data_IF_436392587904
#
_entry.id   IF_436392587904
#
_cell.length_a   1.000
_cell.length_b   1.000
_cell.length_c   1.000
_cell.angle_alpha   90.00
_cell.angle_beta   90.00
_cell.angle_gamma   90.00
#
_symmetry.space_group_name_H-M   'P 1'
#
loop_
_entity.id
_entity.type
_entity.pdbx_description
1 polymer ?
#
# COMPACT_ATOMS: atom_id res chain seq x y z
N UNK A 1 -9.11 22.39 -16.80
CA UNK A 1 -8.11 22.18 -16.52
C UNK A 1 -7.13 22.02 -17.74
N UNK A 2 -6.32 22.53 -17.25
CA UNK A 2 -4.60 22.82 -18.31
C UNK A 2 -3.78 22.37 -17.81
N UNK A 3 -2.60 22.65 -18.51
CA UNK A 3 -1.26 21.91 -18.25
C UNK A 3 0.00 22.69 -18.51
N UNK A 4 0.77 23.35 -17.61
CA UNK A 4 1.83 23.96 -17.97
C UNK A 4 3.28 23.42 -17.47
N UNK A 5 4.26 24.07 -17.71
CA UNK A 5 5.72 24.12 -17.60
C UNK A 5 6.55 24.42 -16.43
N UNK A 6 6.82 24.47 -15.15
CA UNK A 6 7.35 25.47 -14.44
C UNK A 6 8.80 24.77 -13.84
N UNK A 7 9.03 25.27 -13.00
CA UNK A 7 10.84 25.19 -11.99
C UNK A 7 10.03 24.49 -10.97
N UNK A 8 10.22 23.46 -10.39
CA UNK A 8 10.39 23.21 -9.00
C UNK A 8 10.50 24.05 -7.65
N UNK A 9 11.48 24.33 -7.81
CA UNK A 9 12.30 25.65 -7.02
C UNK A 9 11.17 26.98 -6.30
N UNK A 10 10.44 27.09 -7.74
CA UNK A 10 9.26 28.48 -7.46
C UNK A 10 8.35 27.95 -6.94
N UNK A 11 7.49 26.21 -6.87
CA UNK A 11 6.46 25.76 -6.27
C UNK A 11 6.33 25.91 -4.89
N UNK A 12 5.72 26.74 -4.31
CA UNK A 12 4.72 26.69 -2.75
C UNK A 12 4.51 24.88 -2.88
N UNK A 13 4.79 24.49 -1.36
CA UNK A 13 4.13 22.88 -0.99
C UNK A 13 5.42 21.54 -2.13
N UNK A 14 6.49 22.17 -2.86
CA UNK A 14 7.55 21.44 -3.55
C UNK A 14 8.54 21.80 -2.96
N UNK A 15 8.88 23.09 -1.83
CA UNK A 15 10.22 23.18 -1.52
C UNK A 15 10.58 21.73 -0.71
N UNK A 16 10.30 21.22 -0.12
CA UNK A 16 11.22 19.90 0.45
C UNK A 16 11.22 18.63 -0.17
N UNK A 17 10.34 18.64 -1.63
CA UNK A 17 10.26 17.51 -2.44
C UNK A 17 11.98 17.72 -3.38
N UNK A 18 12.85 16.83 -3.35
CA UNK A 18 14.20 16.51 -3.93
C UNK A 18 13.92 16.22 -5.54
N UNK A 19 13.06 17.35 -6.28
CA UNK A 19 13.48 17.60 -7.44
C UNK A 19 13.66 18.96 -8.03
N UNK A 20 14.64 18.79 -8.99
CA UNK A 20 15.43 19.54 -9.21
C UNK A 20 15.26 20.07 -11.00
N UNK A 21 14.72 21.33 -11.62
CA UNK A 21 14.71 21.23 -12.65
C UNK A 21 13.55 21.37 -12.80
N UNK A 22 13.11 20.96 -14.32
CA UNK A 22 11.40 21.20 -15.22
C UNK A 22 10.65 20.30 -14.42
N UNK A 23 9.47 20.51 -14.11
CA UNK A 23 8.50 20.11 -13.60
C UNK A 23 7.21 20.29 -14.44
N UNK A 24 6.34 19.34 -14.73
CA UNK A 24 4.81 19.66 -15.67
C UNK A 24 4.12 19.77 -14.06
N UNK A 25 2.88 20.89 -14.50
CA UNK A 25 1.67 21.21 -13.31
C UNK A 25 0.64 20.71 -14.57
N UNK A 26 -0.66 20.07 -13.71
CA UNK A 26 -1.78 20.21 -14.26
C UNK A 26 -2.55 20.51 -13.12
N UNK A 27 -3.80 21.70 -13.53
CA UNK A 27 -4.17 22.73 -12.68
C UNK A 27 -5.65 22.64 -13.15
N UNK A 28 -6.45 23.24 -11.82
CA UNK A 28 -7.73 23.26 -12.67
C UNK A 28 -8.19 24.94 -12.00
N UNK A 29 -9.49 25.23 -12.02
CA UNK A 29 -9.95 26.67 -12.00
C UNK A 29 -10.38 26.66 -10.28
N UNK A 30 -10.44 25.79 -9.57
CA UNK A 30 -10.89 25.10 -8.56
C UNK A 30 -9.89 25.55 -7.20
N UNK A 31 -8.43 25.70 -8.11
CA UNK A 31 -7.38 25.68 -6.96
C UNK A 31 -6.49 24.13 -7.02
N UNK A 32 -6.92 23.04 -7.69
CA UNK A 32 -6.23 21.79 -7.75
C UNK A 32 -4.91 22.37 -8.44
N UNK A 33 -3.85 21.63 -7.72
CA UNK A 33 -2.36 21.22 -8.95
C UNK A 33 -2.12 20.12 -8.07
N UNK A 34 -1.75 18.84 -8.99
CA UNK A 34 -0.68 18.14 -9.49
C UNK A 34 0.72 18.78 -10.43
N UNK A 35 1.83 18.09 -9.44
CA UNK A 35 3.57 18.38 -9.95
C UNK A 35 3.91 16.99 -10.80
N UNK A 36 4.60 16.55 -11.75
CA UNK A 36 4.95 16.34 -11.67
C UNK A 36 6.41 16.32 -12.51
N UNK A 37 7.29 15.53 -12.61
CA UNK A 37 9.00 15.63 -12.75
C UNK A 37 8.86 15.43 -14.26
N UNK A 38 9.85 15.83 -15.05
CA UNK A 38 9.85 15.82 -16.33
C UNK A 38 9.40 14.31 -17.18
N UNK A 39 9.18 13.38 -16.16
CA UNK A 39 9.63 11.82 -16.40
C UNK A 39 8.40 10.97 -16.06
N UNK A 40 7.48 11.99 -15.75
CA UNK A 40 6.15 11.93 -14.94
C UNK A 40 5.73 11.14 -13.63
N UNK A 41 7.08 11.53 -13.24
CA UNK A 41 6.82 11.05 -11.49
C UNK A 41 5.84 11.86 -10.79
N UNK A 42 4.79 11.43 -9.93
CA UNK A 42 3.99 12.46 -9.22
C UNK A 42 4.74 12.73 -8.04
N UNK A 43 4.88 14.40 -7.39
CA UNK A 43 5.55 15.21 -6.77
C UNK A 43 4.84 15.55 -5.55
N UNK A 44 3.85 16.35 -5.89
CA UNK A 44 3.06 16.86 -4.79
C UNK A 44 1.05 17.50 -5.36
N UNK A 45 0.22 17.08 -4.59
CA UNK A 45 -1.09 17.45 -4.98
C UNK A 45 -1.66 18.64 -4.48
N UNK A 46 -2.55 19.24 -4.27
CA UNK A 46 -3.15 19.74 -3.28
C UNK A 46 -5.09 20.00 -4.61
N UNK A 47 -5.52 19.96 -3.28
CA UNK A 47 -7.09 20.40 -4.02
C UNK A 47 -7.14 21.15 -3.51
N UNK A 48 -6.59 22.42 -2.93
CA UNK A 48 -6.88 23.71 -2.66
C UNK A 48 -6.13 24.26 -1.45
N UNK A 49 -5.79 25.68 -1.12
CA UNK A 49 -4.89 26.14 -0.06
C UNK A 49 -5.43 25.14 1.36
N UNK A 50 -4.66 25.22 1.85
CA UNK A 50 -4.19 23.93 3.22
C UNK A 50 -4.81 22.90 3.21
N UNK A 51 -4.58 21.63 1.72
CA UNK A 51 -4.59 20.61 1.71
C UNK A 51 -3.60 19.90 0.57
N UNK A 52 -2.24 20.35 0.78
CA UNK A 52 -1.53 20.21 0.13
C UNK A 52 -0.80 18.73 0.62
N UNK A 53 -0.16 18.09 -0.47
CA UNK A 53 0.55 17.09 0.18
C UNK A 53 1.37 17.16 -0.56
N UNK A 54 3.29 16.13 -0.64
CA UNK A 54 4.20 16.23 -1.18
C UNK A 54 5.60 15.46 -0.85
N UNK A 55 6.22 14.80 -1.56
CA UNK A 55 6.89 13.67 -1.40
C UNK A 55 8.88 14.39 -1.95
N UNK A 56 9.33 14.00 -0.77
CA UNK A 56 10.85 13.39 -1.08
C UNK A 56 11.41 12.43 -1.47
N UNK A 57 12.02 12.47 -2.78
CA UNK A 57 12.39 11.09 -3.40
C UNK A 57 13.67 11.09 -2.97
N UNK A 58 14.79 9.66 -2.94
CA UNK A 58 16.24 9.94 -3.23
C UNK A 58 16.53 8.45 -4.28
N UNK A 59 16.74 8.54 -5.22
CA UNK A 59 17.63 7.30 -6.08
C UNK A 59 16.02 7.01 -6.72
N UNK A 60 14.89 7.45 -6.93
CA UNK A 60 13.93 7.08 -7.98
C UNK A 60 12.54 6.67 -6.37
N UNK A 61 13.06 6.62 -5.10
CA UNK A 61 12.57 5.83 -4.15
C UNK A 61 11.83 7.09 -3.42
N UNK A 62 10.58 6.60 -3.00
CA UNK A 62 10.00 8.06 -1.90
C UNK A 62 10.98 7.73 -0.66
N UNK A 63 10.91 8.69 0.22
CA UNK A 63 11.80 8.59 1.09
C UNK A 63 10.71 9.43 2.27
N UNK A 64 10.33 10.26 2.11
CA UNK A 64 9.33 11.31 3.15
C UNK A 64 8.04 11.53 2.22
N UNK A 65 6.79 11.62 2.91
CA UNK A 65 5.79 12.69 2.59
C UNK A 65 5.10 13.06 3.88
N UNK A 66 5.03 14.63 3.10
CA UNK A 66 4.29 15.64 3.50
C UNK A 66 3.55 16.50 3.57
N UNK A 67 2.85 17.00 4.79
CA UNK A 67 1.26 17.71 4.51
C UNK A 67 1.39 18.93 4.72
N UNK A 68 0.74 19.31 4.51
CA UNK A 68 1.12 21.21 4.32
C UNK A 68 0.59 21.20 6.00
N UNK A 69 0.17 20.78 6.27
CA UNK A 69 -0.38 20.79 8.21
C UNK A 69 0.71 20.64 9.07
N UNK A 70 1.77 20.10 8.44
CA UNK A 70 3.19 19.77 9.12
C UNK A 70 3.35 18.26 9.64
N UNK A 71 2.43 17.35 9.49
CA UNK A 71 2.55 16.23 9.25
C UNK A 71 3.66 15.42 8.32
N UNK A 72 4.40 14.43 8.67
CA UNK A 72 5.23 13.94 7.65
C UNK A 72 4.73 12.19 8.46
N UNK A 73 5.46 11.54 6.88
CA UNK A 73 5.86 10.20 6.87
C UNK A 73 7.05 9.96 6.54
N UNK A 74 8.22 9.19 7.06
CA UNK A 74 9.78 9.42 6.60
C UNK A 74 9.32 7.79 6.72
N UNK A 75 10.37 7.39 5.41
CA UNK A 75 10.41 5.86 4.37
C UNK A 75 11.72 5.62 4.67
N UNK A 76 11.80 4.27 5.45
CA UNK A 76 13.08 3.97 5.37
C UNK A 76 12.98 2.40 4.69
N UNK A 77 14.16 2.00 3.93
CA UNK A 77 14.18 1.09 2.98
C UNK A 77 15.25 0.35 3.19
N UNK A 78 15.34 -1.21 2.62
CA UNK A 78 16.77 -2.13 3.08
C UNK A 78 16.88 -2.83 1.73
N UNK A 79 17.45 -2.64 0.77
CA UNK A 79 17.90 -3.98 -0.66
C UNK A 79 16.58 -3.83 -1.24
N UNK A 80 15.77 -2.21 -1.35
CA UNK A 80 14.80 -2.15 -1.90
C UNK A 80 13.96 -2.23 -1.95
N UNK A 81 13.61 -2.75 -0.38
CA UNK A 81 12.74 -2.77 0.24
C UNK A 81 12.05 -1.98 1.50
N UNK A 82 10.79 -1.08 1.61
CA UNK A 82 10.25 -0.51 3.14
C UNK A 82 10.22 -1.28 3.79
N UNK A 83 10.87 -1.16 5.21
CA UNK A 83 11.38 -1.93 6.37
C UNK A 83 10.99 -1.18 7.39
N UNK A 84 10.78 0.37 7.48
CA UNK A 84 9.92 1.12 8.36
C UNK A 84 9.18 2.44 7.66
N UNK A 85 8.32 2.67 8.20
CA UNK A 85 7.57 4.05 8.16
C UNK A 85 7.42 5.18 9.53
N UNK A 86 8.07 6.05 9.64
CA UNK A 86 7.58 6.96 10.82
C UNK A 86 6.61 8.00 10.60
N UNK A 87 5.70 7.99 11.16
CA UNK A 87 4.88 9.35 11.37
C UNK A 87 6.02 10.44 12.03
N UNK A 88 5.35 11.87 11.95
CA UNK A 88 5.97 12.93 12.41
C UNK A 88 5.59 13.02 13.77
N UNK A 89 4.52 12.31 14.05
CA UNK A 89 4.14 11.55 15.92
C UNK A 89 4.96 10.82 16.78
N UNK A 90 6.36 9.97 16.01
CA UNK A 90 6.12 9.13 16.50
C UNK A 90 6.07 8.01 16.50
N UNK A 91 4.71 7.83 15.73
CA UNK A 91 4.56 6.38 15.77
C UNK A 91 5.07 5.51 14.59
N UNK A 92 5.33 4.34 14.56
CA UNK A 92 5.99 3.39 13.60
C UNK A 92 5.55 1.96 13.05
N UNK A 93 5.53 2.01 12.27
CA UNK A 93 5.66 0.81 11.42
C UNK A 93 7.09 -0.05 10.76
N UNK A 94 6.97 -0.94 11.31
CA UNK A 94 8.41 -1.98 10.77
C UNK A 94 7.77 -3.20 10.19
N UNK A 95 8.49 -3.60 8.79
CA UNK A 95 8.22 -4.61 8.43
C UNK A 95 9.40 -5.32 8.02
N UNK A 96 8.94 -6.65 7.99
CA UNK A 96 10.22 -7.96 8.25
C UNK A 96 9.83 -8.62 7.23
N UNK A 97 10.90 -9.39 6.54
CA UNK A 97 10.63 -10.35 4.63
C UNK A 97 11.52 -11.49 5.27
N UNK A 98 11.40 -12.29 4.81
CA UNK A 98 12.02 -13.65 4.60
C UNK A 98 12.88 -13.51 3.49
N UNK A 99 14.06 -14.58 3.38
CA UNK A 99 14.90 -14.42 2.24
C UNK A 99 14.76 -14.81 1.25
N UNK A 100 13.74 -15.37 0.88
CA UNK A 100 12.65 -15.29 -0.67
C UNK A 100 11.57 -13.45 -0.71
N UNK A 101 12.14 -12.31 0.54
CA UNK A 101 11.44 -11.49 0.16
C UNK A 101 9.79 -11.46 0.17
N UNK A 102 9.52 -12.15 1.13
CA UNK A 102 7.90 -12.38 1.25
C UNK A 102 7.99 -11.48 2.63
N UNK A 103 6.87 -10.68 2.43
CA UNK A 103 6.61 -10.16 4.31
C UNK A 103 5.94 -10.91 4.82
N UNK A 104 6.21 -11.14 6.34
CA UNK A 104 6.53 -12.18 7.38
C UNK A 104 6.04 -11.54 8.83
N UNK A 105 6.34 -10.45 8.99
CA UNK A 105 5.72 -9.74 10.09
C UNK A 105 5.83 -8.20 9.46
N UNK A 106 4.74 -7.35 10.31
CA UNK A 106 4.58 -6.28 10.56
C UNK A 106 4.20 -5.77 12.25
N UNK A 107 4.82 -5.53 12.64
CA UNK A 107 4.76 -4.44 13.49
C UNK A 107 4.25 -2.97 13.57
N UNK A 108 3.33 -2.86 14.29
CA UNK A 108 2.59 -1.22 14.67
C UNK A 108 2.45 -1.07 15.94
N UNK A 109 1.83 0.06 16.14
CA UNK A 109 1.03 0.55 17.70
C UNK A 109 0.50 -0.15 18.03
N UNK A 110 -0.65 -0.74 17.46
CA UNK A 110 -2.13 -1.63 17.81
C UNK A 110 -1.40 -3.27 18.00
N UNK A 111 -0.04 -3.57 17.55
CA UNK A 111 0.80 -4.76 17.91
C UNK A 111 1.38 -5.55 16.28
N UNK A 112 1.35 -7.06 16.89
CA UNK A 112 2.44 -7.54 15.50
C UNK A 112 1.29 -8.45 14.35
N UNK A 113 1.17 -8.19 13.54
CA UNK A 113 0.91 -9.22 12.01
C UNK A 113 1.78 -10.12 11.76
N UNK A 114 1.28 -11.37 11.64
CA UNK A 114 2.17 -12.61 10.95
C UNK A 114 1.98 -12.87 9.78
N UNK A 115 2.49 -12.98 8.50
CA UNK A 115 1.86 -13.54 7.55
C UNK A 115 2.77 -15.00 7.11
N UNK A 116 2.02 -16.03 7.00
CA UNK A 116 2.80 -17.19 6.45
C UNK A 116 2.12 -17.77 5.07
N UNK A 117 3.19 -17.88 4.14
CA UNK A 117 3.30 -18.56 3.20
C UNK A 117 3.63 -19.85 2.71
N UNK A 118 2.64 -20.71 1.93
CA UNK A 118 3.25 -22.12 1.07
C UNK A 118 3.68 -21.43 -0.26
N UNK A 119 4.96 -21.63 -0.53
CA UNK A 119 5.65 -21.39 -1.80
C UNK A 119 5.39 -19.90 -1.86
N UNK A 120 4.85 -19.15 -3.01
CA UNK A 120 4.43 -18.01 -3.07
C UNK A 120 3.05 -17.59 -2.93
N UNK A 121 2.14 -18.58 -1.93
CA UNK A 121 0.95 -18.26 -1.81
C UNK A 121 0.77 -17.84 -0.16
N UNK A 122 -0.23 -16.85 -0.05
CA UNK A 122 -0.11 -16.34 1.60
C UNK A 122 -1.31 -17.63 2.01
N UNK A 123 -1.01 -18.09 2.82
CA UNK A 123 -1.29 -19.38 3.31
C UNK A 123 -2.11 -18.80 5.06
N UNK A 124 -2.05 -17.84 5.31
CA UNK A 124 -2.34 -17.29 6.94
C UNK A 124 -1.76 -15.82 7.46
N UNK A 125 -3.12 -15.07 7.56
CA UNK A 125 -2.74 -13.72 8.42
C UNK A 125 -3.34 -13.86 9.35
N UNK A 126 -2.47 -13.36 10.65
CA UNK A 126 -2.48 -13.70 11.97
C UNK A 126 -2.53 -11.86 12.87
N UNK A 127 -2.97 -11.28 13.18
CA UNK A 127 -2.79 -10.35 14.03
C UNK A 127 -2.33 -10.46 15.03
N UNK A 128 -2.65 -8.87 15.91
CA UNK A 128 -2.05 -8.64 17.13
C UNK A 128 -2.18 -9.42 18.26
N UNK A 129 -3.43 -10.01 18.17
CA UNK A 129 -4.21 -10.76 18.94
C UNK A 129 -3.79 -12.29 19.41
N UNK A 130 -3.61 -12.96 17.89
CA UNK A 130 -2.76 -13.78 17.68
C UNK A 130 -4.14 -14.86 16.72
N UNK A 131 -4.93 -13.83 16.48
CA UNK A 131 -6.52 -14.70 15.87
C UNK A 131 -5.79 -14.63 14.61
N UNK A 132 -6.12 -16.29 13.73
CA UNK A 132 -6.08 -15.67 12.43
C UNK A 132 -7.29 -15.25 11.27
N UNK A 133 -6.95 -14.00 11.01
CA UNK A 133 -7.89 -13.33 10.17
C UNK A 133 -8.40 -13.87 8.84
N UNK A 134 -7.29 -14.80 8.68
CA UNK A 134 -7.64 -15.67 7.22
C UNK A 134 -6.81 -16.74 7.23
N UNK A 135 -7.28 -17.66 6.99
CA UNK A 135 -6.22 -19.02 6.54
C UNK A 135 -6.85 -20.02 5.52
N UNK A 136 -5.72 -19.72 4.29
CA UNK A 136 -6.15 -20.59 3.00
C UNK A 136 -5.43 -21.77 2.36
N UNK A 137 -5.95 -22.42 1.74
CA UNK A 137 -5.12 -23.67 1.08
C UNK A 137 -5.73 -23.20 -0.54
N UNK A 138 -5.02 -24.14 -1.53
CA UNK A 138 -4.37 -23.45 -2.41
C UNK A 138 -4.97 -24.97 -3.26
N UNK A 139 -5.44 -24.96 -4.68
CA UNK A 139 -5.57 -26.28 -5.49
C UNK A 139 -4.47 -26.04 -6.49
N UNK A 140 -3.92 -27.12 -7.10
CA UNK A 140 -2.57 -26.90 -7.94
C UNK A 140 -2.26 -25.89 -8.52
N UNK A 141 -3.37 -25.22 -9.20
CA UNK A 141 -2.98 -24.14 -9.77
C UNK A 141 -3.05 -22.62 -9.23
N UNK A 142 -3.14 -23.06 -7.89
CA UNK A 142 -3.03 -21.92 -6.70
C UNK A 142 -3.93 -20.80 -6.58
N UNK A 143 -5.03 -21.46 -7.23
CA UNK A 143 -6.42 -20.75 -6.45
C UNK A 143 -6.69 -21.34 -5.21
N UNK A 144 -7.32 -20.02 -4.67
CA UNK A 144 -7.78 -20.54 -2.93
C UNK A 144 -9.16 -21.58 -3.34
N UNK A 145 -8.79 -22.60 -2.42
CA UNK A 145 -9.88 -23.82 -2.61
C UNK A 145 -10.44 -24.00 -1.27
N UNK A 146 -10.01 -23.64 -0.22
CA UNK A 146 -10.87 -23.19 0.90
C UNK A 146 -10.17 -21.91 1.90
N UNK A 147 -11.18 -21.11 2.42
CA UNK A 147 -10.89 -19.81 3.26
C UNK A 147 -11.28 -19.66 4.50
N UNK A 148 -10.95 -19.71 5.71
CA UNK A 148 -11.67 -19.90 7.24
C UNK A 148 -11.42 -18.30 7.34
N UNK A 149 -12.27 -17.73 8.17
CA UNK A 149 -12.21 -16.52 8.87
C UNK A 149 -11.63 -16.24 10.13
N UNK A 150 -11.97 -15.29 10.73
CA UNK A 150 -11.66 -14.97 12.14
C UNK A 150 -12.29 -15.20 12.90
N UNK A 151 -13.84 -15.85 12.32
CA UNK A 151 -14.99 -16.36 13.35
C UNK A 151 -14.53 -17.50 13.08
N UNK A 152 -14.02 -18.06 12.67
CA UNK A 152 -13.78 -19.85 12.32
C UNK A 152 -14.72 -20.44 11.00
N UNK A 153 -15.48 -19.46 10.11
CA UNK A 153 -16.70 -20.33 9.48
C UNK A 153 -15.92 -20.41 8.03
N UNK A 154 -15.67 -21.28 7.49
CA UNK A 154 -14.94 -22.27 6.27
C UNK A 154 -16.28 -22.10 5.03
N UNK A 155 -15.17 -21.33 3.80
CA UNK A 155 -15.53 -21.26 2.19
C UNK A 155 -14.64 -22.25 1.46
N UNK A 156 -15.21 -22.72 1.47
CA UNK A 156 -14.66 -23.50 0.19
C UNK A 156 -15.34 -22.64 -1.76
N UNK A 157 -14.06 -22.96 -2.67
CA UNK A 157 -14.30 -22.78 -3.78
C UNK A 157 -13.93 -23.71 -4.34
N UNK A 158 -14.96 -23.43 -5.40
CA UNK A 158 -14.85 -24.82 -6.51
C UNK A 158 -15.17 -24.30 -8.04
N UNK A 159 -14.06 -24.08 -8.35
CA UNK A 159 -13.45 -23.36 -10.05
C UNK A 159 -14.08 -24.70 -10.84
N UNK A 160 -15.29 -24.64 -11.58
CA UNK A 160 -15.78 -25.71 -13.09
C UNK A 160 -15.44 -24.42 -14.39
N UNK A 161 -15.64 -25.71 -15.42
CA UNK A 161 -15.20 -25.34 -16.30
C UNK A 161 -16.10 -24.29 -16.69
N UNK A 162 -15.60 -23.32 -17.83
CA UNK A 162 -16.50 -21.60 -18.41
C UNK A 162 -16.22 -20.82 -17.40
N UNK A 163 -15.29 -20.98 -16.07
CA UNK A 163 -15.25 -19.96 -15.47
C UNK A 163 -15.83 -19.38 -14.48
N UNK A 164 -16.68 -20.35 -14.61
CA UNK A 164 -17.50 -20.52 -12.86
C UNK A 164 -16.90 -20.94 -11.79
N UNK A 165 -17.27 -20.16 -10.92
CA UNK A 165 -16.89 -20.11 -9.46
C UNK A 165 -17.76 -20.27 -8.61
N UNK A 166 -17.63 -21.50 -7.74
CA UNK A 166 -19.17 -21.79 -6.64
C UNK A 166 -18.49 -21.50 -5.05
N UNK A 167 -19.09 -21.45 -4.33
CA UNK A 167 -18.89 -20.91 -2.87
C UNK A 167 -19.73 -21.79 -2.19
N UNK A 168 -19.18 -22.61 -1.19
CA UNK A 168 -19.86 -23.41 0.26
C UNK A 168 -19.44 -23.07 1.62
N UNK A 169 -20.29 -23.32 2.27
CA UNK A 169 -19.93 -23.21 4.20
C UNK A 169 -18.96 -24.20 4.30
N UNK A 170 -18.51 -24.94 3.45
CA UNK A 170 -17.49 -26.53 3.67
C UNK A 170 -18.59 -27.66 3.79
N UNK A 171 -20.16 -27.12 3.98
CA UNK A 171 -20.71 -28.58 4.59
C UNK A 171 -22.29 -28.81 3.39
N UNK A 172 -21.98 -28.36 1.91
CA UNK A 172 -22.22 -28.32 0.86
C UNK A 172 -24.01 -27.52 0.87
N UNK A 173 -24.07 -26.51 1.43
CA UNK A 173 -24.80 -25.54 1.60
C UNK A 173 -24.41 -23.94 0.57
N UNK A 174 -25.28 -24.22 -0.59
CA UNK A 174 -24.66 -23.17 -1.43
C UNK A 174 -24.93 -21.59 -0.97
N UNK A 175 -24.00 -21.05 -0.66
CA UNK A 175 -23.90 -19.84 -0.58
C UNK A 175 -24.41 -19.09 -1.63
N UNK A 176 -24.56 -18.88 -2.47
CA UNK A 176 -24.98 -18.04 -3.81
C UNK A 176 -26.45 -17.19 -3.55
N UNK A 177 -26.20 -16.25 -2.82
CA UNK A 177 -27.31 -15.03 -3.09
C UNK A 177 -27.13 -13.76 -4.20
#
# INVERSE_FOLDING_TARGET
>A
MWISRGDAADLTGVQGATVAGPVWIVADNTGSRLVFTAEGAWVSSTSGAGDGIWIERRDGMVISMHSEWGRSVDLCYAHGRLVKAVASDGRQVCYSYDAQGRLVKVTRPDGVHRYQWDGWLLCQVTDASGVAHCVNTFDEAGRIRTQRDATGHLTRFTYLPGGVTVADDGQGHHCNT
#
